data_IF_236617984176
#
_entry.id   IF_236617984176
#
_cell.length_a   1.000
_cell.length_b   1.000
_cell.length_c   1.000
_cell.angle_alpha   90.00
_cell.angle_beta   90.00
_cell.angle_gamma   90.00
#
_symmetry.space_group_name_H-M   'P 1'
#
loop_
_entity.id
_entity.type
_entity.pdbx_description
1 polymer ?
#
# COMPACT_ATOMS: atom_id res chain seq x y z
N UNK A 1 3.46 4.15 -37.43
CA UNK A 1 1.41 4.04 -36.93
C UNK A 1 1.49 3.75 -35.71
N UNK A 2 1.13 4.95 -35.11
CA UNK A 2 1.57 5.39 -33.37
C UNK A 2 -0.05 5.24 -33.06
N UNK A 3 -0.52 3.97 -32.70
CA UNK A 3 -1.56 4.00 -31.75
C UNK A 3 -1.89 4.66 -30.71
N UNK A 4 -2.61 5.36 -29.88
CA UNK A 4 -2.79 6.86 -29.08
C UNK A 4 -3.03 5.51 -28.15
N UNK A 5 -1.82 5.88 -27.14
CA UNK A 5 -2.07 4.99 -25.53
C UNK A 5 -2.04 6.50 -24.90
N UNK A 6 -3.41 6.77 -24.81
CA UNK A 6 -3.90 8.13 -23.63
C UNK A 6 -3.61 7.16 -21.90
N UNK A 7 -2.42 7.57 -21.52
CA UNK A 7 -2.27 8.03 -20.43
C UNK A 7 -3.31 9.20 -19.69
N UNK A 8 -3.91 8.69 -18.84
CA UNK A 8 -5.14 9.42 -18.38
C UNK A 8 -4.77 10.91 -17.95
N UNK A 9 -5.14 11.48 -19.33
CA UNK A 9 -5.56 13.22 -18.93
C UNK A 9 -6.61 13.66 -17.81
N UNK A 10 -5.91 14.46 -17.00
CA UNK A 10 -6.61 14.36 -16.11
C UNK A 10 -7.74 15.54 -16.20
N UNK A 11 -8.10 15.80 -17.16
CA UNK A 11 -9.16 16.84 -17.69
C UNK A 11 -10.68 15.97 -17.47
N UNK A 12 -10.46 14.65 -16.66
CA UNK A 12 -12.15 13.78 -16.64
C UNK A 12 -11.95 13.95 -14.77
N UNK A 13 -11.24 14.46 -13.97
CA UNK A 13 -11.41 14.70 -12.30
C UNK A 13 -11.80 15.97 -11.85
N UNK A 14 -12.97 15.89 -12.64
CA UNK A 14 -14.06 17.31 -11.67
C UNK A 14 -15.37 16.61 -11.19
N UNK A 15 -14.94 14.84 -10.76
CA UNK A 15 -16.33 14.50 -10.27
C UNK A 15 -15.59 14.07 -8.69
N UNK A 16 -16.53 14.42 -8.23
CA UNK A 16 -16.20 14.19 -6.52
C UNK A 16 -16.37 12.67 -5.77
N UNK A 17 -16.43 11.74 -7.01
CA UNK A 17 -15.70 10.28 -6.74
C UNK A 17 -14.43 10.04 -6.81
N UNK A 18 -13.32 9.80 -6.37
CA UNK A 18 -12.61 8.84 -6.57
C UNK A 18 -12.74 7.80 -6.70
N UNK A 19 -13.51 7.08 -7.46
CA UNK A 19 -13.83 5.71 -7.75
C UNK A 19 -12.42 4.81 -7.38
N UNK A 20 -11.88 3.35 -7.11
CA UNK A 20 -11.01 2.85 -7.43
C UNK A 20 -10.92 2.42 -9.57
N UNK A 21 -9.78 2.66 -9.49
CA UNK A 21 -9.57 2.35 -11.01
C UNK A 21 -8.84 0.95 -11.20
N UNK A 22 -8.16 0.77 -10.05
CA UNK A 22 -7.18 -1.18 -10.42
C UNK A 22 -8.13 -1.78 -9.63
N UNK A 23 -9.08 -2.37 -10.09
CA UNK A 23 -10.18 -3.74 -9.48
C UNK A 23 -8.98 -5.39 -9.51
N UNK A 24 -7.99 -5.13 -10.10
CA UNK A 24 -7.22 -6.60 -9.92
C UNK A 24 -5.75 -6.42 -10.25
N UNK A 25 -4.85 -7.29 -9.82
CA UNK A 25 -3.06 -7.08 -10.03
C UNK A 25 -3.10 -7.01 -11.72
N UNK A 26 -2.64 -5.89 -12.05
CA UNK A 26 -2.59 -6.07 -13.66
C UNK A 26 -0.66 -5.84 -14.28
N UNK A 27 -0.75 -6.51 -15.33
CA UNK A 27 0.66 -6.90 -15.66
C UNK A 27 1.16 -5.67 -17.12
N UNK A 28 1.62 -5.04 -17.11
CA UNK A 28 2.38 -3.97 -18.37
C UNK A 28 3.44 -4.71 -18.76
N UNK A 29 3.84 -4.72 -20.03
CA UNK A 29 5.60 -5.08 -20.13
C UNK A 29 5.49 -3.72 -21.09
N UNK A 30 6.71 -2.77 -20.98
CA UNK A 30 7.38 -1.85 -21.75
C UNK A 30 8.88 -2.48 -21.86
N UNK A 31 9.18 -0.93 -22.21
CA UNK A 31 11.58 -1.26 -22.50
C UNK A 31 12.03 -0.20 -22.07
N UNK A 32 12.53 -0.13 -21.21
CA UNK A 32 13.23 0.74 -20.49
C UNK A 32 14.79 0.95 -20.68
N UNK A 33 15.39 1.89 -21.02
CA UNK A 33 16.75 1.49 -20.50
C UNK A 33 17.16 0.56 -21.85
N UNK A 34 16.42 0.24 -22.96
CA UNK A 34 16.52 -0.80 -23.74
C UNK A 34 16.39 -2.00 -22.82
N UNK A 35 15.98 -2.60 -21.78
CA UNK A 35 15.77 -3.50 -21.17
C UNK A 35 14.36 -3.96 -21.34
N UNK A 36 13.65 -5.13 -21.30
CA UNK A 36 12.32 -5.60 -21.19
C UNK A 36 12.03 -5.36 -19.50
N UNK A 37 10.51 -4.81 -19.31
CA UNK A 37 10.07 -4.25 -18.09
C UNK A 37 8.62 -5.17 -18.07
N UNK A 38 8.45 -5.83 -17.13
CA UNK A 38 6.95 -6.07 -16.65
C UNK A 38 6.81 -5.52 -15.01
N UNK A 39 5.94 -4.08 -15.45
CA UNK A 39 5.38 -3.48 -14.18
C UNK A 39 3.74 -4.26 -14.04
N UNK A 40 4.24 -4.92 -12.54
CA UNK A 40 2.45 -5.24 -11.81
C UNK A 40 2.11 -4.26 -11.08
N UNK A 41 0.85 -3.59 -11.76
CA UNK A 41 -0.08 -2.62 -10.86
C UNK A 41 -0.68 -3.49 -10.11
N UNK A 42 -0.93 -2.88 -9.00
CA UNK A 42 -2.15 -3.67 -7.95
C UNK A 42 -2.94 -2.93 -7.34
N UNK A 43 -4.25 -3.43 -6.83
CA UNK A 43 -4.95 -2.41 -5.58
C UNK A 43 -4.32 -1.79 -5.03
N UNK A 44 -4.76 -0.62 -4.96
CA UNK A 44 -4.00 0.30 -3.42
C UNK A 44 -4.64 -0.17 -1.88
N UNK A 45 -3.82 -0.77 -0.75
CA UNK A 45 -4.39 -1.11 0.33
C UNK A 45 -5.53 0.93 0.52
N UNK A 46 -6.17 0.58 1.67
CA UNK A 46 -7.02 1.44 2.02
C UNK A 46 -8.17 1.91 0.70
N UNK A 47 -8.49 1.06 0.37
CA UNK A 47 -9.23 0.90 -0.95
C UNK A 47 -10.81 1.57 -0.02
N UNK A 48 -11.36 1.47 -1.47
CA UNK A 48 -12.89 2.18 -0.69
C UNK A 48 -13.92 1.11 -0.58
N UNK A 49 -13.42 0.11 -1.83
CA UNK A 49 -14.00 -0.34 -2.49
C UNK A 49 -13.92 -1.97 -1.77
N UNK A 50 -13.07 -2.36 -1.23
CA UNK A 50 -12.17 -3.48 -1.24
C UNK A 50 -11.24 -3.38 0.20
N UNK A 51 -11.69 -4.60 1.03
CA UNK A 51 -11.49 -4.69 2.71
C UNK A 51 -9.57 -4.88 2.31
N UNK A 52 -8.58 -4.83 3.15
CA UNK A 52 -7.44 -5.33 3.15
C UNK A 52 -6.85 -6.12 3.34
N UNK A 53 -7.87 -7.68 3.49
CA UNK A 53 -8.04 -8.59 3.37
C UNK A 53 -8.27 -9.31 2.06
N UNK A 54 -8.84 -8.70 1.25
CA UNK A 54 -9.23 -8.67 0.02
C UNK A 54 -7.70 -8.45 -1.35
N UNK A 55 -7.38 -7.31 -0.67
CA UNK A 55 -6.27 -6.64 -1.47
C UNK A 55 -4.87 -7.85 -0.87
N UNK A 56 -4.54 -8.36 0.07
CA UNK A 56 -3.78 -8.92 0.50
C UNK A 56 -3.60 -10.19 -0.26
N UNK A 57 -4.67 -10.49 -0.52
CA UNK A 57 -5.30 -12.20 -0.89
C UNK A 57 -5.16 -11.63 -2.52
N UNK A 58 -5.31 -10.85 -3.30
CA UNK A 58 -5.29 -10.00 -4.56
C UNK A 58 -3.78 -10.33 -5.17
N UNK A 59 -2.99 -9.53 -4.46
CA UNK A 59 -1.62 -9.59 -4.35
C UNK A 59 -0.91 -10.51 -3.85
N UNK A 60 -1.41 -11.64 -3.28
CA UNK A 60 -0.44 -12.80 -3.10
C UNK A 60 -1.00 -13.76 -4.30
N UNK A 61 -2.32 -14.11 -4.48
CA UNK A 61 -2.47 -14.49 -5.56
C UNK A 61 -2.00 -14.37 -6.80
N UNK A 62 -1.86 -13.28 -7.28
CA UNK A 62 -0.40 -12.92 -8.44
C UNK A 62 0.42 -13.34 -7.96
N UNK A 63 1.30 -12.73 -7.16
CA UNK A 63 2.32 -13.25 -7.27
C UNK A 63 3.14 -14.67 -6.98
N UNK A 64 1.58 -15.63 -6.21
CA UNK A 64 2.01 -16.97 -6.73
C UNK A 64 1.94 -17.61 -8.05
N UNK A 65 1.14 -16.88 -8.78
CA UNK A 65 0.74 -17.46 -10.42
C UNK A 65 2.36 -17.12 -11.12
N UNK A 66 2.35 -15.81 -10.88
CA UNK A 66 3.98 -15.00 -11.33
C UNK A 66 5.49 -15.87 -10.98
N UNK A 67 4.82 -16.43 -9.67
CA UNK A 67 6.03 -17.02 -8.96
C UNK A 67 6.62 -18.94 -10.04
N UNK A 68 4.36 -19.26 -10.22
CA UNK A 68 4.54 -20.77 -10.74
C UNK A 68 5.48 -20.55 -12.27
N UNK A 69 5.13 -18.78 -12.93
CA UNK A 69 5.43 -18.81 -13.83
C UNK A 69 7.11 -18.94 -14.28
N UNK A 70 7.86 -19.26 -13.15
CA UNK A 70 8.88 -18.91 -13.35
C UNK A 70 9.78 -17.47 -13.09
N UNK A 71 9.05 -16.02 -12.59
CA UNK A 71 9.26 -14.82 -12.91
C UNK A 71 9.65 -14.40 -11.52
N UNK A 72 10.58 -13.57 -11.54
CA UNK A 72 10.81 -13.23 -9.90
C UNK A 72 11.10 -11.91 -9.72
N UNK A 73 10.37 -11.03 -8.93
CA UNK A 73 10.33 -9.91 -8.66
C UNK A 73 11.98 -9.12 -8.45
N UNK A 74 12.08 -8.12 -9.37
CA UNK A 74 13.67 -7.32 -9.13
C UNK A 74 13.80 -6.36 -7.97
N UNK A 75 12.32 -5.56 -7.96
CA UNK A 75 11.82 -4.91 -6.79
C UNK A 75 10.81 -4.34 -6.84
N UNK A 76 10.47 -3.28 -6.06
CA UNK A 76 8.98 -2.80 -5.26
C UNK A 76 9.48 -1.36 -5.33
N UNK A 77 8.18 -0.69 -5.95
CA UNK A 77 7.67 0.84 -5.97
C UNK A 77 6.60 0.85 -4.71
N UNK A 78 6.87 1.39 -3.67
CA UNK A 78 5.91 1.65 -2.67
C UNK A 78 5.82 3.44 -2.76
N UNK A 79 4.19 3.15 -3.09
CA UNK A 79 3.66 4.81 -3.60
C UNK A 79 3.09 4.93 -2.33
N UNK A 80 3.77 6.07 -1.60
CA UNK A 80 3.10 6.48 -0.73
C UNK A 80 3.04 7.87 0.00
N UNK A 81 1.88 8.87 0.25
CA UNK A 81 1.35 10.33 0.16
C UNK A 81 2.07 10.65 1.12
N UNK A 82 2.49 11.90 0.76
CA UNK A 82 3.43 12.51 1.48
C UNK A 82 2.06 13.88 2.38
N UNK A 83 1.55 13.89 2.94
CA UNK A 83 0.55 14.69 3.50
C UNK A 83 0.90 15.48 4.47
N UNK A 84 0.03 17.15 5.08
CA UNK A 84 0.79 17.71 6.04
C UNK A 84 0.07 17.43 7.39
N UNK A 85 -0.68 16.53 7.10
CA UNK A 85 -1.84 16.58 8.35
C UNK A 85 -1.28 15.01 9.31
N UNK A 86 -1.23 15.41 10.83
CA UNK A 86 -1.07 14.75 11.90
C UNK A 86 -1.36 13.16 12.53
N UNK A 87 -2.57 13.26 11.91
CA UNK A 87 -3.43 12.37 11.87
C UNK A 87 -3.21 11.12 11.25
N UNK A 88 -2.23 10.73 9.99
CA UNK A 88 -1.91 10.67 9.21
C UNK A 88 -1.14 9.21 9.55
N UNK A 89 0.12 9.69 10.95
CA UNK A 89 0.67 8.89 11.24
C UNK A 89 0.51 7.64 11.36
N UNK A 90 -0.95 7.80 11.95
CA UNK A 90 -1.99 6.08 12.26
C UNK A 90 -1.90 5.39 11.12
N UNK A 91 -2.41 6.24 10.58
CA UNK A 91 -2.76 4.97 9.43
C UNK A 91 -1.57 4.48 8.31
N UNK A 92 -0.71 5.70 8.00
CA UNK A 92 1.02 5.06 7.48
C UNK A 92 1.41 4.22 8.10
N UNK A 93 1.51 4.18 9.29
CA UNK A 93 2.26 3.37 10.16
C UNK A 93 1.70 2.03 10.15
N UNK A 94 0.32 1.61 10.50
CA UNK A 94 -0.80 0.56 9.91
C UNK A 94 -0.45 -0.12 8.50
N UNK A 95 -0.34 0.66 7.68
CA UNK A 95 0.24 0.09 6.43
C UNK A 95 1.55 0.10 5.98
N UNK A 96 2.75 0.81 6.63
CA UNK A 96 3.50 0.42 6.51
C UNK A 96 4.04 -1.38 6.96
N UNK A 97 3.57 -1.09 8.72
CA UNK A 97 3.94 -2.14 9.06
C UNK A 97 3.50 -3.88 8.43
N UNK A 98 2.03 -3.69 7.67
CA UNK A 98 1.50 -4.83 6.89
C UNK A 98 2.40 -4.91 5.52
N UNK A 99 2.60 -3.53 4.74
CA UNK A 99 3.83 -3.44 3.80
C UNK A 99 5.21 -3.92 4.43
N UNK A 100 5.88 -3.81 5.59
CA UNK A 100 6.85 -4.82 5.82
C UNK A 100 6.60 -6.23 6.22
N UNK A 101 5.48 -6.51 6.98
CA UNK A 101 5.39 -7.77 7.11
C UNK A 101 5.06 -8.83 5.79
N UNK A 102 5.11 -8.17 4.74
CA UNK A 102 4.49 -8.81 3.35
C UNK A 102 5.84 -8.76 2.64
N UNK A 103 6.99 -8.18 2.89
CA UNK A 103 8.06 -8.11 1.86
C UNK A 103 8.93 -8.96 2.73
N UNK A 104 8.85 -8.84 4.26
CA UNK A 104 10.04 -9.38 4.84
C UNK A 104 11.17 -8.05 4.85
N UNK A 105 12.47 -8.26 5.81
CA UNK A 105 13.42 -7.45 5.82
C UNK A 105 14.80 -7.80 5.35
N UNK A 106 14.48 -8.97 4.16
CA UNK A 106 15.50 -9.56 3.72
C UNK A 106 15.46 -8.77 2.08
N UNK A 107 14.32 -7.95 1.80
CA UNK A 107 13.64 -7.35 0.33
C UNK A 107 13.82 -6.00 0.56
N UNK A 108 14.18 -5.43 1.39
CA UNK A 108 13.68 -3.84 1.51
C UNK A 108 15.13 -2.84 0.78
N UNK A 109 16.29 -3.76 0.94
CA UNK A 109 17.46 -3.46 0.05
C UNK A 109 16.86 -3.24 -1.85
N UNK A 110 15.52 -3.65 -1.73
CA UNK A 110 15.05 -3.88 -3.71
C UNK A 110 13.75 -3.14 -3.31
N UNK A 111 13.80 -2.35 -2.60
CA UNK A 111 12.05 -1.29 -2.29
C UNK A 111 12.50 0.48 -2.59
N UNK A 112 12.00 0.96 -3.56
CA UNK A 112 11.88 2.63 -3.73
C UNK A 112 10.52 2.97 -3.28
N UNK A 113 10.66 3.58 -2.23
CA UNK A 113 9.41 4.45 -1.72
C UNK A 113 9.07 5.65 -2.02
N UNK A 114 8.59 5.86 -3.10
CA UNK A 114 8.15 7.11 -3.60
C UNK A 114 7.12 8.29 -3.25
N UNK A 115 7.39 9.22 -2.53
CA UNK A 115 6.36 10.20 -1.76
C UNK A 115 5.57 10.92 -3.29
N UNK A 116 4.10 10.61 -2.84
CA UNK A 116 3.43 11.38 -3.44
C UNK A 116 2.72 12.78 -3.41
N UNK A 117 1.53 13.16 -3.54
CA UNK A 117 1.10 14.20 -3.20
C UNK A 117 1.41 15.36 -2.32
N UNK A 118 2.64 15.56 -2.71
CA UNK A 118 3.16 16.83 -1.78
C UNK A 118 3.22 18.55 -2.60
N UNK A 119 3.16 18.08 -3.48
CA UNK A 119 2.42 19.67 -4.42
C UNK A 119 1.58 18.93 -4.72
N UNK A 120 0.95 20.58 -5.18
CA UNK A 120 -0.46 19.75 -6.42
C UNK A 120 0.35 20.29 -7.57
N UNK A 121 0.18 19.49 -8.45
CA UNK A 121 0.07 19.06 -10.04
C UNK A 121 -0.05 19.98 -10.96
N UNK A 122 -1.67 20.50 -10.60
CA UNK A 122 -2.20 21.17 -11.67
C UNK A 122 -1.84 22.89 -11.44
N UNK A 123 -0.95 23.35 -10.49
CA UNK A 123 -0.24 24.43 -10.39
C UNK A 123 1.28 24.67 -11.36
N UNK A 124 1.25 23.76 -12.07
CA UNK A 124 2.81 23.12 -12.96
C UNK A 124 3.44 22.87 -11.64
N UNK A 125 5.07 23.06 -12.13
CA UNK A 125 6.13 22.27 -11.67
C UNK A 125 6.31 22.72 -10.15
N UNK A 126 6.53 22.03 -9.49
CA UNK A 126 6.68 22.35 -7.58
C UNK A 126 7.63 23.38 -7.39
N UNK A 127 7.79 24.14 -6.77
CA UNK A 127 8.38 25.31 -6.32
C UNK A 127 9.68 24.67 -5.22
N UNK A 128 11.07 25.53 -5.02
CA UNK A 128 11.52 25.21 -4.38
C UNK A 128 11.38 25.04 -3.10
N UNK A 129 10.71 25.80 -2.31
CA UNK A 129 10.03 25.71 -1.10
C UNK A 129 8.97 24.24 -0.94
N UNK A 130 8.44 23.82 -1.88
CA UNK A 130 7.48 22.27 -2.21
C UNK A 130 8.27 21.32 -1.91
N UNK A 131 9.52 21.65 -2.88
CA UNK A 131 10.77 20.38 -3.00
C UNK A 131 11.45 20.46 -1.58
N UNK A 132 11.62 21.31 -0.86
CA UNK A 132 12.35 20.88 0.18
C UNK A 132 11.31 20.30 1.48
N UNK A 133 9.94 20.92 1.41
CA UNK A 133 8.96 20.74 2.48
C UNK A 133 8.86 18.89 2.26
N UNK A 134 8.92 18.56 1.04
CA UNK A 134 9.04 16.94 1.03
C UNK A 134 10.33 16.20 0.95
N UNK A 135 11.44 16.82 0.76
CA UNK A 135 12.87 16.06 1.48
C UNK A 135 12.64 16.41 3.15
N UNK A 136 12.49 17.54 3.21
CA UNK A 136 12.43 17.31 5.28
C UNK A 136 11.29 16.64 5.64
N UNK A 137 9.76 16.02 5.03
CA UNK A 137 9.28 15.53 5.36
C UNK A 137 9.33 13.49 5.19
N UNK A 138 10.28 13.41 4.05
CA UNK A 138 10.99 12.11 3.43
C UNK A 138 12.11 11.81 4.51
N UNK A 139 13.19 12.74 5.22
CA UNK A 139 14.01 12.57 6.41
C UNK A 139 13.01 12.05 7.60
N UNK A 140 12.50 13.02 7.97
CA UNK A 140 11.53 12.68 9.08
C UNK A 140 10.68 11.47 9.18
N UNK A 141 10.39 10.32 8.23
CA UNK A 141 10.04 9.14 7.97
C UNK A 141 11.03 8.31 7.96
N UNK A 142 12.29 8.54 6.89
CA UNK A 142 13.00 7.84 7.18
C UNK A 142 14.03 7.73 8.45
N UNK A 143 13.60 8.68 9.38
CA UNK A 143 14.24 8.90 10.49
C UNK A 143 13.41 7.63 11.35
N UNK A 144 12.21 7.49 11.35
CA UNK A 144 11.66 6.64 12.38
C UNK A 144 11.18 5.05 11.86
N UNK A 145 11.36 4.48 12.86
CA UNK A 145 11.17 3.15 12.83
C UNK A 145 9.98 2.30 12.74
N UNK A 146 9.06 2.99 12.93
CA UNK A 146 7.65 3.04 12.63
C UNK A 146 7.18 2.76 11.47
N UNK A 147 7.71 3.58 10.72
CA UNK A 147 7.66 4.41 9.47
C UNK A 147 8.46 3.71 8.14
N UNK A 148 9.51 4.13 7.97
CA UNK A 148 10.43 4.06 6.78
C UNK A 148 11.79 3.67 7.31
N UNK A 149 12.26 3.94 8.87
CA UNK A 149 13.69 4.28 9.02
C UNK A 149 14.05 2.65 9.14
N UNK A 150 13.65 1.79 9.60
CA UNK A 150 14.45 0.47 8.84
C UNK A 150 14.26 -0.45 7.92
N UNK A 151 13.33 0.46 6.81
CA UNK A 151 13.73 -0.38 5.34
C UNK A 151 14.72 0.54 5.05
N UNK A 152 15.38 1.62 4.95
CA UNK A 152 15.94 2.51 4.96
C UNK A 152 17.31 1.97 5.16
N UNK A 153 17.51 2.24 6.08
CA UNK A 153 18.64 1.21 7.14
C UNK A 153 19.23 0.04 6.50
N UNK A 154 17.78 -0.73 6.20
CA UNK A 154 18.22 -1.83 4.82
C UNK A 154 18.48 -1.81 3.54
N UNK A 155 18.58 -0.79 2.96
CA UNK A 155 18.97 -0.17 1.71
C UNK A 155 17.61 0.31 0.47
N UNK A 156 16.71 0.53 1.53
CA UNK A 156 15.63 1.14 0.42
C UNK A 156 15.97 2.78 0.38
N UNK A 157 15.07 3.03 -0.43
CA UNK A 157 15.40 4.39 -1.30
C UNK A 157 13.86 5.06 -0.74
N UNK A 158 13.95 6.33 -0.69
CA UNK A 158 12.90 7.23 -0.08
C UNK A 158 13.24 8.02 -1.48
N UNK A 159 12.27 8.34 -2.00
CA UNK A 159 12.38 10.06 -3.07
C UNK A 159 11.03 10.20 -3.33
N UNK A 160 10.88 11.85 -3.09
CA UNK A 160 9.47 12.40 -3.85
C UNK A 160 9.42 12.31 -5.04
N UNK A 161 8.58 11.69 -5.65
CA UNK A 161 7.73 11.39 -7.23
C UNK A 161 6.99 12.64 -7.41
N UNK A 162 7.44 13.44 -8.78
CA UNK A 162 7.07 14.40 -9.35
C UNK A 162 5.76 14.08 -10.52
N UNK A 163 5.44 12.92 -10.12
CA UNK A 163 4.15 12.52 -11.55
C UNK A 163 4.96 13.02 -12.80
N UNK A 164 6.21 12.78 -13.27
CA UNK A 164 6.53 13.42 -14.62
C UNK A 164 6.30 11.64 -15.22
N UNK A 165 6.97 11.69 -16.67
CA UNK A 165 7.15 10.12 -17.22
C UNK A 165 8.78 10.42 -16.88
N UNK A 166 9.60 11.21 -16.62
CA UNK A 166 11.13 10.73 -16.97
C UNK A 166 11.26 10.47 -15.56
N UNK A 167 10.89 10.72 -14.36
CA UNK A 167 10.87 10.55 -12.89
C UNK A 167 10.62 9.00 -12.76
N UNK A 168 9.34 8.57 -13.36
CA UNK A 168 8.74 7.44 -13.50
C UNK A 168 9.77 6.23 -14.39
N UNK A 169 10.32 6.64 -15.33
CA UNK A 169 11.61 6.13 -15.80
C UNK A 169 12.54 5.44 -14.86
N UNK A 170 13.11 6.66 -14.25
CA UNK A 170 14.31 6.97 -13.70
C UNK A 170 13.81 5.93 -12.20
N UNK A 171 12.88 5.90 -11.74
CA UNK A 171 12.42 5.07 -10.27
C UNK A 171 12.56 3.52 -10.89
N UNK A 172 12.02 3.10 -11.90
CA UNK A 172 11.73 1.75 -12.63
C UNK A 172 12.76 1.68 -13.15
N UNK A 173 14.04 2.49 -13.31
CA UNK A 173 15.27 1.58 -14.12
C UNK A 173 15.75 1.47 -12.67
N UNK A 174 15.77 2.54 -11.91
CA UNK A 174 16.51 1.99 -10.68
C UNK A 174 15.97 0.51 -9.98
N UNK A 175 15.18 0.31 -10.13
CA UNK A 175 14.68 -0.95 -9.12
C UNK A 175 14.40 -2.15 -10.46
N UNK A 176 14.45 -2.09 -11.96
CA UNK A 176 14.81 -2.91 -12.48
C UNK A 176 16.41 -3.25 -12.64
N UNK A 177 17.14 -2.61 -12.02
CA UNK A 177 18.59 -2.94 -11.76
C UNK A 177 18.63 -3.92 -10.56
N UNK A 178 18.00 -4.17 -9.56
CA UNK A 178 17.65 -4.72 -8.46
C UNK A 178 18.02 -6.40 -9.12
N UNK A 179 18.90 -7.03 -7.94
CA UNK A 179 18.69 -8.58 -8.50
C UNK A 179 17.46 -9.77 -7.88
N UNK A 180 16.95 -10.06 -8.62
CA UNK A 180 15.66 -10.92 -8.56
C UNK A 180 15.41 -11.99 -7.26
N UNK A 181 14.36 -11.52 -6.35
CA UNK A 181 14.24 -12.58 -5.45
C UNK A 181 13.15 -12.89 -4.98
N UNK A 182 12.65 -13.80 -4.06
CA UNK A 182 11.24 -14.05 -3.71
C UNK A 182 11.30 -13.31 -2.60
N UNK A 183 9.86 -12.56 -2.12
CA UNK A 183 9.50 -12.02 -1.06
C UNK A 183 9.37 -13.05 0.06
N UNK A 184 9.07 -12.50 1.65
CA UNK A 184 8.25 -13.17 2.55
C UNK A 184 7.08 -13.56 2.18
N UNK A 185 6.06 -13.37 1.71
CA UNK A 185 4.93 -13.74 1.55
C UNK A 185 4.73 -15.13 0.35
N UNK A 186 5.42 -15.36 -0.52
CA UNK A 186 5.60 -15.73 -1.24
C UNK A 186 6.72 -17.38 -0.68
N UNK A 187 7.67 -17.29 0.12
CA UNK A 187 8.18 -18.38 0.56
C UNK A 187 7.66 -18.50 1.77
N UNK A 188 6.40 -18.16 2.47
CA UNK A 188 5.85 -18.38 3.28
C UNK A 188 4.43 -19.40 2.63
N UNK A 189 3.95 -19.09 1.91
CA UNK A 189 3.14 -19.37 1.22
C UNK A 189 3.41 -21.02 0.38
N UNK A 190 4.49 -20.76 -0.03
CA UNK A 190 5.46 -21.88 -0.54
C UNK A 190 5.76 -23.20 0.10
N UNK A 191 5.93 -22.67 1.59
CA UNK A 191 5.90 -23.68 2.87
C UNK A 191 4.85 -24.18 3.27
N UNK A 192 3.52 -24.21 2.73
CA UNK A 192 2.62 -24.38 2.92
C UNK A 192 1.57 -23.92 4.01
N UNK A 193 2.12 -22.45 4.46
CA UNK A 193 1.02 -21.42 5.26
C UNK A 193 0.06 -20.70 4.46
N UNK A 194 -0.92 -21.13 5.22
CA UNK A 194 -2.34 -20.36 4.49
C UNK A 194 -2.31 -18.85 4.71
N UNK A 195 -2.76 -17.79 3.98
CA UNK A 195 -2.78 -16.79 4.09
C UNK A 195 -2.88 -15.88 5.43
N UNK A 196 -3.87 -16.34 6.48
CA UNK A 196 -3.47 -16.22 7.70
C UNK A 196 -2.59 -16.39 8.45
N UNK A 197 -1.51 -17.30 8.22
CA UNK A 197 -0.44 -17.88 8.94
C UNK A 197 1.22 -17.41 8.60
N UNK A 198 0.60 -16.44 7.38
CA UNK A 198 1.99 -15.93 6.92
C UNK A 198 2.30 -14.53 7.89
N UNK A 199 3.59 -13.78 8.08
CA UNK A 199 3.68 -12.83 8.51
C UNK A 199 2.54 -11.58 8.31
N UNK A 200 2.11 -11.06 6.92
CA UNK A 200 1.07 -10.16 6.42
C UNK A 200 -0.12 -10.65 7.09
N UNK A 201 -0.52 -12.01 7.20
CA UNK A 201 -1.87 -12.20 7.50
C UNK A 201 -2.30 -12.06 9.15
N UNK A 202 -0.69 -12.76 9.98
CA UNK A 202 -1.29 -12.37 11.41
C UNK A 202 -0.93 -10.96 11.40
N UNK A 203 -0.46 -9.92 10.98
CA UNK A 203 -0.03 -8.34 11.25
C UNK A 203 -1.63 -8.14 11.00
N UNK A 204 -2.25 -8.24 9.80
CA UNK A 204 -3.44 -7.59 9.39
C UNK A 204 -4.87 -8.46 10.91
N UNK A 205 -4.47 -9.90 10.74
CA UNK A 205 -5.02 -10.37 11.62
C UNK A 205 -5.40 -9.50 13.21
N UNK A 206 -3.95 -8.76 13.74
CA UNK A 206 -3.63 -8.11 14.82
C UNK A 206 -4.28 -7.04 14.37
N UNK A 207 -3.94 -6.30 13.82
CA UNK A 207 -4.62 -4.79 13.46
C UNK A 207 -6.11 -4.91 13.57
N UNK A 208 -7.00 -5.78 12.64
CA UNK A 208 -8.26 -6.16 13.14
C UNK A 208 -8.77 -6.01 14.33
N UNK A 209 -8.19 -7.41 14.84
CA UNK A 209 -8.76 -7.60 16.66
C UNK A 209 -8.14 -6.02 17.46
N UNK A 210 -7.22 -5.46 17.02
CA UNK A 210 -7.04 -3.99 17.82
C UNK A 210 -8.05 -3.45 17.78
N UNK A 211 -8.54 -3.07 16.61
CA UNK A 211 -9.53 -2.24 16.11
C UNK A 211 -11.10 -2.65 16.43
N UNK A 212 -11.46 -4.04 16.71
CA UNK A 212 -12.94 -4.23 17.04
C UNK A 212 -12.67 -4.61 18.38
N UNK A 213 -11.14 -4.40 19.03
CA UNK A 213 -11.49 -4.42 20.81
C UNK A 213 -12.05 -2.86 20.70
N UNK A 214 -11.23 -2.01 20.49
CA UNK A 214 -11.73 -0.80 20.44
C UNK A 214 -13.41 -0.37 20.33
N UNK A 215 -13.25 -0.64 18.83
CA UNK A 215 -14.92 -0.68 18.63
C UNK A 215 -16.19 -1.34 19.91
N UNK A 216 -15.40 -2.23 20.36
CA UNK A 216 -16.16 -3.33 21.47
C UNK A 216 -16.22 -2.37 23.38
N UNK A 217 -15.01 -1.09 23.32
CA UNK A 217 -14.92 -0.73 24.22
C UNK A 217 -15.81 0.60 23.81
N UNK A 218 -15.90 1.00 22.63
CA UNK A 218 -16.79 2.40 22.53
C UNK A 218 -18.23 2.13 22.85
N UNK A 219 -18.66 0.80 21.94
CA UNK A 219 -19.95 0.24 22.20
C UNK A 219 -20.20 -0.17 23.82
N UNK A 220 -19.52 -0.47 24.50
CA UNK A 220 -19.86 -0.92 26.30
C UNK A 220 -20.10 0.68 26.84
N UNK A 221 -19.34 1.53 26.60
CA UNK A 221 -19.45 2.66 26.75
C UNK A 221 -20.38 3.83 26.55
N UNK A 222 -20.75 3.70 24.99
CA UNK A 222 -22.19 4.47 24.73
C UNK A 222 -23.21 3.82 25.02
N UNK A 223 -23.29 2.17 25.14
CA UNK A 223 -24.39 1.76 25.97
C UNK A 223 -24.66 2.00 27.45
N UNK A 224 -23.84 2.69 28.00
CA UNK A 224 -23.80 3.32 29.52
C UNK A 224 -24.06 4.43 29.71
N UNK A 225 -24.29 5.52 28.54
CA UNK A 225 -24.40 6.89 28.38
C UNK A 225 -26.31 6.90 28.00
N UNK A 226 -26.76 7.70 29.00
CA UNK A 226 -27.87 7.82 28.63
C UNK A 226 -28.47 8.81 27.63
N UNK A 227 -27.76 9.63 26.98
CA UNK A 227 -27.90 10.22 25.80
C UNK A 227 -28.00 9.53 24.34
N UNK A 228 -27.29 8.48 24.77
CA UNK A 228 -26.72 7.55 23.39
C UNK A 228 -28.21 7.89 22.92
N UNK A 229 -28.30 7.08 21.27
CA UNK A 229 -29.38 7.06 20.16
C UNK A 229 -29.22 5.83 20.05
N UNK A 230 -30.79 5.09 19.80
CA UNK A 230 -30.63 3.54 19.45
C UNK A 230 -29.75 3.80 18.00
N UNK A 231 -29.68 4.80 16.99
CA UNK A 231 -28.65 4.97 15.61
C UNK A 231 -27.23 4.64 15.92
N UNK A 232 -26.70 5.09 16.91
CA UNK A 232 -25.50 5.35 16.95
C UNK A 232 -24.61 4.05 17.36
N UNK A 233 -25.83 3.47 18.47
CA UNK A 233 -25.68 2.06 18.65
C UNK A 233 -25.36 1.02 17.81
N UNK A 234 -26.66 1.07 16.96
CA UNK A 234 -26.46 0.42 15.65
C UNK A 234 -25.66 0.33 14.44
N UNK A 235 -25.18 1.79 14.26
CA UNK A 235 -23.96 2.33 13.79
C UNK A 235 -22.64 1.37 14.11
N UNK A 236 -22.61 1.12 15.26
CA UNK A 236 -21.00 0.72 15.84
C UNK A 236 -21.55 -0.82 15.93
N UNK A 237 -22.34 -1.29 16.08
CA UNK A 237 -23.22 -2.80 15.86
C UNK A 237 -22.70 -3.45 14.31
N UNK A 238 -23.03 -2.59 13.39
CA UNK A 238 -22.77 -2.93 12.52
C UNK A 238 -21.33 -2.60 12.05
N UNK A 239 -20.45 -2.05 12.25
CA UNK A 239 -18.69 -1.64 12.42
C UNK A 239 -18.29 -3.26 12.67
N UNK A 240 -19.12 -3.36 13.92
CA UNK A 240 -18.21 -4.43 14.86
C UNK A 240 -18.76 -6.17 14.14
N UNK A 241 -19.81 -6.22 13.24
CA UNK A 241 -20.19 -7.31 12.25
C UNK A 241 -19.21 -7.72 11.11
N UNK A 242 -18.92 -6.10 10.77
CA UNK A 242 -18.20 -5.91 9.47
C UNK A 242 -16.79 -6.41 9.61
N UNK A 243 -15.98 -5.68 10.83
CA UNK A 243 -14.76 -6.37 11.44
C UNK A 243 -14.72 -7.69 11.78
N UNK A 244 -15.80 -8.31 11.95
CA UNK A 244 -15.54 -9.34 12.62
C UNK A 244 -15.77 -10.56 11.67
N UNK A 245 -16.54 -10.41 10.49
CA UNK A 245 -16.81 -10.53 9.29
C UNK A 245 -15.45 -10.65 8.34
N UNK A 246 -14.67 -9.73 8.20
CA UNK A 246 -13.13 -9.33 7.84
C UNK A 246 -12.12 -10.25 8.41
N UNK A 247 -12.65 -10.33 9.67
CA UNK A 247 -11.31 -11.43 10.18
C UNK A 247 -11.70 -12.81 10.44
N UNK A 248 -13.13 -13.25 9.91
CA UNK A 248 -13.44 -14.57 9.73
C UNK A 248 -12.91 -14.65 7.95
N UNK A 249 -13.27 -13.76 7.32
CA UNK A 249 -12.96 -13.66 5.87
C UNK A 249 -11.44 -14.10 5.68
N UNK A 250 -10.26 -13.59 6.61
CA UNK A 250 -9.16 -13.76 6.56
C UNK A 250 -9.16 -15.52 6.94
N UNK A 251 -9.31 -15.77 7.62
CA UNK A 251 -9.19 -17.75 8.06
C UNK A 251 -9.98 -18.47 7.03
N UNK A 252 -11.20 -18.07 6.05
CA UNK A 252 -11.33 -18.93 5.08
C UNK A 252 -10.64 -19.23 4.09
N UNK A 253 -9.34 -18.35 3.77
CA UNK A 253 -8.71 -18.40 2.18
C UNK A 253 -7.87 -19.67 2.31
N UNK A 254 -8.42 -21.06 2.72
CA UNK A 254 -7.83 -22.44 2.43
C UNK A 254 -8.26 -23.04 1.56
#
# INVERSE_FOLDING_TARGET
MLSHYRLCSYESIADSRRETVTQDAVSVSCTIDRRPVTLIDTPGFNDKDRTEVQILRLISKHLMEKYQEGTKLNGIIFLQPIVSTSRVTGSEATITRLFKALLGRDSFDRVVIAGTHWYNIQNGPPTEAERQTALKRIAERTACEELWGDMVAKGAQAVPYLNTQEDARRIVSVVSGFRAKDILIQKELMAGKSLEETAAGKELNKQKNEELALLRDELRALKSDRDATEMELDQLRRKIEEKDDEIFDLKRGC
#
